data_IF_957301797767
#
_entry.id   IF_957301797767
#
_cell.length_a   1.000
_cell.length_b   1.000
_cell.length_c   1.000
_cell.angle_alpha   90.00
_cell.angle_beta   90.00
_cell.angle_gamma   90.00
#
_symmetry.space_group_name_H-M   'P 1'
#
loop_
_entity.id
_entity.type
_entity.pdbx_description
1 polymer ?
#
# COMPACT_ATOMS: atom_id res chain seq x y z
N UNK A 1 46.29 44.04 32.30
CA UNK A 1 46.05 43.94 30.95
C UNK A 1 45.35 42.67 31.09
N UNK A 2 44.02 41.86 30.48
CA UNK A 2 43.69 40.86 30.85
C UNK A 2 43.04 40.98 29.83
N UNK A 3 43.32 40.61 28.18
CA UNK A 3 42.08 40.16 27.62
C UNK A 3 41.59 39.23 27.79
N UNK A 4 40.40 39.24 27.77
CA UNK A 4 38.93 37.82 28.21
C UNK A 4 38.94 38.11 26.15
N UNK A 5 39.03 36.95 25.88
CA UNK A 5 38.74 36.58 24.15
C UNK A 5 36.94 35.83 24.97
N UNK A 6 35.92 36.58 24.30
CA UNK A 6 34.29 36.06 24.75
C UNK A 6 34.43 34.93 23.76
N UNK A 7 34.25 33.89 23.30
CA UNK A 7 33.69 33.04 22.84
C UNK A 7 32.13 32.73 22.40
N UNK A 8 31.88 33.68 21.51
CA UNK A 8 30.15 33.39 20.82
C UNK A 8 29.66 32.47 20.53
N UNK A 9 29.20 31.47 21.31
CA UNK A 9 28.27 30.16 20.73
C UNK A 9 27.44 30.63 19.32
N UNK A 10 27.65 30.83 18.37
CA UNK A 10 26.15 30.96 17.49
C UNK A 10 25.24 29.44 17.43
N UNK A 11 24.53 29.65 18.05
CA UNK A 11 23.39 29.04 18.00
C UNK A 11 22.60 29.09 17.12
N UNK A 12 22.55 28.73 15.88
CA UNK A 12 21.88 28.61 14.97
C UNK A 12 20.30 28.13 15.65
N UNK A 13 19.58 28.78 16.44
CA UNK A 13 18.21 28.44 16.23
C UNK A 13 17.42 28.65 15.19
N UNK A 14 17.15 27.42 14.34
CA UNK A 14 15.85 27.48 13.00
C UNK A 14 14.48 28.04 13.63
N UNK A 15 14.44 29.09 13.75
CA UNK A 15 13.26 29.98 14.15
C UNK A 15 12.11 29.88 13.31
N UNK A 16 11.21 28.56 13.43
CA UNK A 16 10.10 27.96 12.34
C UNK A 16 9.10 29.07 13.44
N UNK A 17 8.58 29.78 11.77
CA UNK A 17 7.89 30.78 12.27
C UNK A 17 6.32 30.20 12.68
N UNK A 18 5.91 30.60 13.74
CA UNK A 18 4.66 29.94 14.11
C UNK A 18 3.10 29.98 13.32
N UNK A 19 3.35 30.90 12.34
CA UNK A 19 2.42 31.28 10.56
C UNK A 19 3.18 30.07 10.08
N UNK A 20 4.03 28.98 9.51
CA UNK A 20 4.45 27.83 8.70
C UNK A 20 4.02 26.83 9.23
N UNK A 21 4.00 26.40 10.77
CA UNK A 21 3.87 25.67 11.75
C UNK A 21 2.25 25.35 11.77
N UNK A 22 1.73 26.35 11.49
CA UNK A 22 -0.12 26.50 11.50
C UNK A 22 -0.49 26.03 10.00
N UNK A 23 0.37 26.36 9.08
CA UNK A 23 0.43 26.05 7.58
C UNK A 23 0.50 24.51 7.52
N UNK A 24 1.33 24.05 8.24
CA UNK A 24 1.67 22.55 8.18
C UNK A 24 1.07 21.76 9.16
N UNK A 25 0.54 22.01 10.07
CA UNK A 25 -0.83 21.23 11.03
C UNK A 25 -2.24 21.98 10.04
N UNK A 26 -2.36 22.98 9.46
CA UNK A 26 -3.60 22.89 8.67
C UNK A 26 -3.57 22.42 7.27
N UNK A 27 -2.48 22.03 6.88
CA UNK A 27 -2.13 20.82 5.77
C UNK A 27 -2.30 19.61 6.19
N UNK A 28 -1.78 19.45 7.47
CA UNK A 28 -1.95 18.03 8.03
C UNK A 28 -3.28 17.99 8.81
N UNK A 29 -4.03 18.42 9.39
CA UNK A 29 -5.92 18.76 9.24
C UNK A 29 -6.52 18.33 8.01
N UNK A 30 -5.74 18.46 6.94
CA UNK A 30 -6.25 18.47 5.49
C UNK A 30 -6.09 17.06 5.11
N UNK A 31 -5.02 16.69 5.50
CA UNK A 31 -4.29 15.07 5.32
C UNK A 31 -5.59 13.98 5.62
N UNK A 32 -6.29 13.81 6.40
CA UNK A 32 -7.04 12.83 6.51
C UNK A 32 -7.74 12.98 5.76
N UNK A 33 -8.66 13.45 5.00
CA UNK A 33 -9.37 13.87 3.38
C UNK A 33 -8.45 13.82 2.66
N UNK A 34 -7.08 13.76 2.26
CA UNK A 34 -6.03 13.77 0.78
C UNK A 34 -5.46 12.31 1.29
N UNK A 35 -5.84 11.23 1.84
CA UNK A 35 -5.52 9.94 1.45
C UNK A 35 -6.43 9.15 0.61
N UNK A 36 -7.71 9.76 0.94
CA UNK A 36 -9.02 9.18 -0.17
C UNK A 36 -8.57 10.06 -1.45
N UNK A 37 -8.83 10.79 -1.78
CA UNK A 37 -8.92 12.10 -2.48
C UNK A 37 -7.06 11.39 -3.46
N UNK A 38 -6.32 11.35 -2.36
CA UNK A 38 -5.21 10.98 -3.53
C UNK A 38 -5.21 9.86 -4.34
N UNK A 39 -5.87 8.30 -3.25
CA UNK A 39 -5.92 7.49 -3.90
C UNK A 39 -7.08 7.57 -5.26
N UNK A 40 -7.97 8.11 -5.08
CA UNK A 40 -8.70 8.56 -6.20
C UNK A 40 -8.03 8.77 -7.91
N UNK A 41 -7.34 10.32 -7.28
CA UNK A 41 -6.69 10.50 -8.26
C UNK A 41 -5.50 9.65 -8.92
N UNK A 42 -5.30 8.99 -8.13
CA UNK A 42 -4.07 7.20 -9.03
C UNK A 42 -5.42 6.78 -9.75
N UNK A 43 -6.11 6.07 -9.23
CA UNK A 43 -7.48 5.34 -9.89
C UNK A 43 -7.50 6.49 -11.23
N UNK A 44 -7.91 7.60 -11.53
CA UNK A 44 -8.09 8.63 -12.49
C UNK A 44 -6.83 8.90 -13.28
N UNK A 45 -5.85 8.78 -12.91
CA UNK A 45 -4.38 8.82 -13.55
C UNK A 45 -4.54 7.36 -14.32
N UNK A 46 -4.52 6.11 -13.94
CA UNK A 46 -4.85 5.08 -14.47
C UNK A 46 -5.81 4.70 -15.66
N UNK A 47 -7.41 5.20 -15.37
CA UNK A 47 -8.33 5.55 -16.08
C UNK A 47 -7.49 6.51 -17.51
N UNK A 48 -7.00 7.11 -17.09
CA UNK A 48 -7.34 8.21 -18.26
C UNK A 48 -5.76 7.70 -19.44
N UNK A 49 -4.82 7.03 -18.88
CA UNK A 49 -4.26 6.51 -19.38
C UNK A 49 -4.33 5.21 -20.05
N UNK A 50 -5.50 4.79 -19.20
CA UNK A 50 -6.07 3.43 -20.34
C UNK A 50 -6.96 4.17 -21.65
N UNK A 51 -7.57 5.01 -21.69
CA UNK A 51 -8.50 5.66 -22.34
C UNK A 51 -7.50 6.19 -23.50
N UNK A 52 -6.89 7.19 -23.52
CA UNK A 52 -5.70 7.37 -24.49
C UNK A 52 -4.69 6.29 -25.22
N UNK A 53 -4.48 5.30 -24.62
CA UNK A 53 -3.77 4.27 -24.71
C UNK A 53 -4.44 2.91 -25.36
N UNK A 54 -5.49 2.64 -25.14
CA UNK A 54 -6.68 1.62 -25.36
C UNK A 54 -6.12 0.57 -24.08
N UNK A 55 -5.35 0.46 -23.66
CA UNK A 55 -5.19 -0.42 -23.04
C UNK A 55 -3.70 0.19 -21.55
N UNK A 56 -4.00 -0.01 -20.40
CA UNK A 56 -2.90 0.51 -19.46
C UNK A 56 -1.23 0.32 -19.80
N UNK A 57 -0.08 0.69 -19.94
CA UNK A 57 1.17 0.57 -20.28
C UNK A 57 1.92 0.37 -18.82
N UNK A 58 2.74 -0.39 -17.88
CA UNK A 58 3.37 -0.45 -16.97
C UNK A 58 4.15 0.46 -17.29
N UNK A 59 4.80 1.42 -16.24
CA UNK A 59 5.88 2.76 -16.14
C UNK A 59 7.16 2.12 -15.48
N UNK A 60 6.80 1.24 -14.21
CA UNK A 60 7.58 0.79 -13.41
C UNK A 60 8.03 -0.60 -13.46
N UNK A 61 7.27 -1.00 -13.45
CA UNK A 61 7.64 -2.63 -13.65
C UNK A 61 7.33 -3.26 -15.12
N UNK A 62 8.57 -4.25 -16.01
CA UNK A 62 8.51 -4.57 -17.35
C UNK A 62 7.02 -5.68 -17.12
N UNK A 63 6.97 -6.12 -18.25
CA UNK A 63 5.61 -6.99 -18.79
C UNK A 63 5.51 -8.15 -18.04
N UNK A 64 6.37 -8.85 -18.40
CA UNK A 64 6.23 -10.20 -16.77
C UNK A 64 6.00 -9.70 -15.31
N UNK A 65 6.56 -9.02 -14.72
CA UNK A 65 6.39 -8.19 -13.14
C UNK A 65 4.93 -7.77 -13.41
N UNK A 66 4.52 -7.00 -14.32
CA UNK A 66 3.37 -6.70 -13.98
C UNK A 66 1.97 -7.61 -14.50
N UNK A 67 2.31 -8.87 -15.07
CA UNK A 67 0.93 -10.15 -15.55
C UNK A 67 1.65 -10.65 -13.93
N UNK A 68 3.00 -11.00 -13.53
CA UNK A 68 3.02 -11.73 -12.11
C UNK A 68 1.97 -10.90 -10.95
N UNK A 69 2.34 -9.31 -10.74
CA UNK A 69 1.74 -8.85 -10.16
C UNK A 69 0.21 -8.54 -10.02
N UNK A 70 -0.79 -8.74 -11.39
CA UNK A 70 -2.01 -9.00 -11.66
C UNK A 70 -2.42 -10.60 -10.97
N UNK A 71 -2.05 -11.09 -11.35
CA UNK A 71 -1.98 -12.88 -10.46
C UNK A 71 -1.71 -12.70 -8.96
N UNK A 72 -0.81 -11.89 -8.58
CA UNK A 72 -0.76 -12.22 -7.04
C UNK A 72 -1.72 -11.00 -6.82
N UNK A 73 -1.97 -10.11 -7.24
CA UNK A 73 -3.56 -9.35 -6.23
C UNK A 73 -4.79 -9.94 -6.31
N UNK A 74 -4.74 -10.97 -7.37
CA UNK A 74 -5.81 -11.57 -7.44
C UNK A 74 -6.26 -12.81 -6.54
N UNK A 75 -5.25 -13.45 -6.27
CA UNK A 75 -4.78 -14.32 -5.13
C UNK A 75 -4.99 -13.51 -3.62
N UNK A 76 -4.94 -12.18 -3.68
CA UNK A 76 -4.76 -11.89 -2.06
C UNK A 76 -6.37 -11.34 -2.18
N UNK A 77 -6.86 -10.53 -2.83
CA UNK A 77 -7.92 -10.15 -3.08
C UNK A 77 -9.13 -10.47 -4.87
N UNK A 78 -9.46 -11.90 -4.19
CA UNK A 78 -10.62 -11.90 -5.64
C UNK A 78 -11.16 -10.80 -6.59
N UNK A 79 -10.78 -10.58 -7.54
CA UNK A 79 -10.90 -9.74 -8.47
C UNK A 79 -10.24 -8.18 -8.64
N UNK A 80 -9.05 -8.28 -7.86
CA UNK A 80 -8.18 -6.93 -7.37
C UNK A 80 -7.62 -6.57 -9.00
N UNK A 81 -7.49 -7.51 -9.72
CA UNK A 81 -6.73 -7.25 -11.04
C UNK A 81 -7.65 -6.40 -11.63
N UNK A 82 -9.16 -6.88 -12.03
CA UNK A 82 -10.03 -6.14 -12.63
C UNK A 82 -10.32 -4.60 -11.74
N UNK A 83 -10.27 -4.59 -10.90
CA UNK A 83 -10.21 -3.22 -9.87
C UNK A 83 -9.48 -2.00 -10.32
N UNK A 84 -8.08 -2.67 -11.11
CA UNK A 84 -7.18 -2.13 -11.11
C UNK A 84 -5.96 -1.79 -10.33
N UNK A 85 -5.97 -2.89 -9.47
CA UNK A 85 -4.84 -2.68 -8.25
C UNK A 85 -3.83 -3.11 -8.62
N UNK A 86 -2.88 -3.75 -9.49
CA UNK A 86 -1.86 -3.33 -9.95
C UNK A 86 -1.09 -2.54 -11.38
N UNK A 87 -2.33 -2.04 -12.17
CA UNK A 87 -2.07 -0.54 -12.50
C UNK A 87 -1.86 0.22 -11.44
N UNK A 88 -2.53 0.41 -10.31
CA UNK A 88 -2.51 1.75 -9.65
C UNK A 88 -1.14 1.66 -8.76
N UNK A 89 -0.62 0.07 -8.42
CA UNK A 89 0.21 -0.02 -7.35
C UNK A 89 1.68 0.18 -8.97
N UNK A 90 1.84 -0.19 -10.01
CA UNK A 90 2.63 0.27 -11.06
C UNK A 90 2.92 1.83 -11.04
N UNK A 91 1.93 2.50 -11.37
CA UNK A 91 1.51 4.22 -11.27
C UNK A 91 2.61 4.38 -10.03
N UNK A 92 1.90 4.16 -8.44
CA UNK A 92 2.37 4.47 -7.33
C UNK A 92 4.24 4.75 -7.61
N UNK A 93 4.48 3.42 -8.10
CA UNK A 93 6.36 2.48 -8.38
C UNK A 93 6.62 3.52 -9.07
N UNK A 94 6.14 4.00 -10.26
CA UNK A 94 6.58 5.00 -10.88
C UNK A 94 7.05 6.06 -10.40
N UNK A 95 6.44 6.43 -9.40
CA UNK A 95 6.34 7.86 -8.55
C UNK A 95 7.63 7.84 -7.52
N UNK A 96 7.65 6.78 -6.98
CA UNK A 96 8.39 6.52 -5.69
C UNK A 96 9.35 5.04 -5.95
N UNK A 97 10.85 5.68 -5.66
CA UNK A 97 12.22 4.57 -6.04
C UNK A 97 12.18 3.89 -5.26
N UNK A 98 11.70 3.57 -3.96
CA UNK A 98 11.34 2.58 -2.88
C UNK A 98 10.51 1.97 -3.16
N UNK A 99 9.12 2.29 -3.49
CA UNK A 99 8.30 1.44 -3.76
C UNK A 99 8.26 0.74 -5.16
N UNK A 100 9.18 0.72 -6.50
CA UNK A 100 9.60 0.20 -7.56
C UNK A 100 10.81 -0.39 -6.89
N UNK A 101 11.53 0.24 -6.24
CA UNK A 101 12.29 -1.55 -5.62
C UNK A 101 12.03 -2.49 -4.67
N UNK A 102 10.78 -2.31 -4.19
CA UNK A 102 10.45 -3.20 -3.08
C UNK A 102 9.27 -4.17 -4.26
N UNK A 103 9.14 -3.67 -5.28
CA UNK A 103 8.20 -4.76 -6.31
C UNK A 103 8.75 -5.02 -7.02
N UNK A 104 9.99 -4.71 -7.48
CA UNK A 104 10.98 -5.18 -8.16
C UNK A 104 11.58 -6.22 -8.32
N UNK A 105 12.26 -6.09 -6.57
CA UNK A 105 12.90 -7.17 -5.95
C UNK A 105 11.82 -8.48 -5.57
N UNK A 106 10.81 -7.67 -4.89
CA UNK A 106 10.08 -8.81 -4.62
C UNK A 106 9.31 -10.05 -5.42
N UNK A 107 9.00 -9.11 -6.90
CA UNK A 107 8.65 -9.89 -7.76
C UNK A 107 9.85 -11.07 -8.15
N UNK A 108 11.30 -10.70 -8.28
CA UNK A 108 12.19 -11.24 -8.91
C UNK A 108 12.41 -12.05 -7.74
N UNK A 109 12.19 -11.93 -6.71
CA UNK A 109 12.25 -12.95 -5.00
C UNK A 109 11.20 -13.97 -5.11
N UNK A 110 9.89 -13.80 -6.18
CA UNK A 110 9.01 -14.88 -5.80
C UNK A 110 9.05 -15.70 -7.09
N UNK A 111 9.43 -15.14 -8.01
CA UNK A 111 9.88 -16.16 -9.32
C UNK A 111 11.21 -17.04 -8.54
N UNK A 112 12.02 -16.52 -8.48
CA UNK A 112 13.43 -17.48 -8.24
C UNK A 112 12.72 -18.04 -7.07
N UNK A 113 12.05 -18.06 -6.18
CA UNK A 113 11.42 -19.01 -5.18
C UNK A 113 10.74 -19.95 -5.83
N UNK A 114 9.83 -20.04 -6.60
CA UNK A 114 8.72 -20.55 -7.25
C UNK A 114 9.98 -22.10 -8.13
N UNK A 115 10.97 -21.17 -9.28
CA UNK A 115 11.76 -22.06 -9.74
C UNK A 115 12.61 -22.89 -8.95
N UNK A 116 13.02 -22.53 -7.69
CA UNK A 116 13.58 -23.43 -7.23
C UNK A 116 12.88 -24.48 -6.75
N UNK A 117 11.52 -24.50 -6.07
CA UNK A 117 10.78 -25.04 -5.50
C UNK A 117 10.10 -25.74 -6.45
N UNK A 118 9.37 -25.37 -7.38
CA UNK A 118 8.57 -25.84 -8.79
C UNK A 118 9.05 -26.03 -10.27
N UNK A 119 9.90 -25.61 -10.29
CA UNK A 119 10.78 -25.84 -11.24
C UNK A 119 10.26 -24.82 -12.67
N UNK A 120 9.31 -23.76 -12.16
CA UNK A 120 8.25 -22.99 -13.37
C UNK A 120 8.46 -21.24 -12.21
N UNK A 121 8.40 -20.22 -12.92
CA UNK A 121 8.12 -18.85 -12.95
C UNK A 121 6.66 -19.10 -11.94
N UNK A 122 6.21 -17.92 -11.29
CA UNK A 122 5.05 -17.39 -10.62
C UNK A 122 3.51 -17.93 -11.33
N UNK A 123 4.74 -17.01 -13.14
CA UNK A 123 2.91 -16.87 -13.97
C UNK A 123 2.45 -18.68 -14.44
N UNK A 124 3.46 -19.19 -14.75
CA UNK A 124 3.54 -20.34 -15.34
C UNK A 124 3.34 -21.41 -14.39
N UNK A 125 4.18 -21.82 -13.35
CA UNK A 125 3.41 -22.40 -11.80
C UNK A 125 1.88 -23.14 -12.20
N UNK A 126 1.59 -23.88 -11.43
CA UNK A 126 0.40 -24.38 -10.99
C UNK A 126 -0.22 -23.48 -10.19
N UNK A 127 -1.73 -23.42 -10.02
CA UNK A 127 -2.59 -22.54 -9.27
C UNK A 127 -1.91 -22.97 -7.69
N UNK A 128 -2.09 -23.97 -7.47
CA UNK A 128 -1.78 -24.77 -6.01
C UNK A 128 -0.49 -24.69 -5.57
N UNK A 129 0.56 -24.69 -6.55
CA UNK A 129 2.08 -24.32 -6.40
C UNK A 129 2.29 -22.71 -6.08
N UNK A 130 1.14 -22.04 -6.67
CA UNK A 130 0.96 -19.98 -6.34
C UNK A 130 0.82 -20.28 -4.30
N UNK A 131 -0.44 -21.02 -4.86
CA UNK A 131 -1.03 -20.87 -3.06
C UNK A 131 -0.46 -21.39 -2.21
N UNK A 132 0.26 -22.20 -2.40
CA UNK A 132 1.62 -22.83 -1.14
C UNK A 132 2.27 -22.43 -1.11
N UNK A 133 3.08 -21.52 -1.90
CA UNK A 133 4.09 -20.32 -1.94
C UNK A 133 3.27 -19.13 -1.12
N UNK A 134 2.53 -18.57 -1.19
CA UNK A 134 1.85 -17.36 -0.83
C UNK A 134 1.79 -18.02 0.64
N UNK A 135 1.10 -19.08 1.13
CA UNK A 135 0.71 -19.90 2.58
C UNK A 135 2.68 -19.86 3.55
N UNK A 136 3.34 -19.50 2.16
CA UNK A 136 4.51 -19.74 3.35
C UNK A 136 5.12 -18.34 3.59
N UNK A 137 4.96 -17.54 2.74
CA UNK A 137 4.87 -16.17 2.48
C UNK A 137 4.01 -15.35 3.51
N UNK A 138 2.82 -15.79 3.59
CA UNK A 138 1.66 -14.91 4.79
C UNK A 138 1.53 -14.51 6.20
N UNK A 139 2.78 -15.60 6.64
CA UNK A 139 2.78 -15.46 7.77
C UNK A 139 4.44 -15.08 8.68
N UNK A 140 4.75 -14.25 9.33
CA UNK A 140 6.12 -14.17 10.16
C UNK A 140 6.50 -15.36 10.94
N UNK A 141 5.47 -16.43 11.59
CA UNK A 141 6.03 -17.52 12.07
C UNK A 141 6.44 -18.25 11.25
N UNK A 142 6.34 -18.26 10.09
CA UNK A 142 7.46 -19.28 8.86
C UNK A 142 8.54 -18.56 8.16
N UNK A 143 8.93 -17.24 9.24
CA UNK A 143 10.48 -16.56 9.36
C UNK A 143 11.39 -17.75 8.91
N UNK A 144 12.04 -17.80 7.16
CA UNK A 144 13.48 -18.45 7.55
C UNK A 144 14.01 -17.62 7.17
N UNK A 145 15.84 -18.01 6.81
CA UNK A 145 16.60 -16.70 6.33
C UNK A 145 16.26 -16.67 4.75
N UNK A 146 15.68 -17.81 4.13
CA UNK A 146 15.21 -18.06 2.58
C UNK A 146 13.91 -17.48 2.81
N UNK A 147 12.87 -17.20 3.21
CA UNK A 147 11.98 -16.83 4.04
C UNK A 147 11.35 -15.29 3.82
N UNK A 148 12.22 -14.68 4.54
CA UNK A 148 12.33 -13.60 5.29
C UNK A 148 12.06 -12.19 4.34
N UNK A 149 12.59 -12.28 2.98
CA UNK A 149 12.25 -11.39 1.98
C UNK A 149 11.69 -11.56 1.06
N UNK A 150 10.37 -13.16 0.99
CA UNK A 150 9.36 -12.69 0.44
C UNK A 150 8.29 -12.41 1.58
N UNK A 151 8.57 -12.81 2.99
CA UNK A 151 7.90 -12.29 4.11
C UNK A 151 7.31 -10.49 4.03
N UNK A 152 8.22 -10.00 3.76
CA UNK A 152 8.44 -8.61 3.90
C UNK A 152 8.27 -8.01 2.95
N UNK A 153 8.16 -8.64 1.48
CA UNK A 153 7.73 -8.53 0.42
C UNK A 153 5.95 -8.63 0.23
N UNK A 154 5.49 -9.50 0.75
CA UNK A 154 4.36 -10.19 0.85
C UNK A 154 3.66 -8.69 1.93
N UNK A 155 3.82 -8.47 2.69
CA UNK A 155 3.26 -7.43 3.43
C UNK A 155 2.88 -6.52 2.74
N UNK A 156 3.63 -5.87 2.24
CA UNK A 156 3.66 -4.88 0.97
C UNK A 156 2.36 -5.06 0.52
N UNK A 157 2.45 -6.02 -0.59
CA UNK A 157 1.76 -6.55 -1.78
C UNK A 157 0.45 -6.59 -1.60
N UNK A 158 0.55 -7.47 -0.33
CA UNK A 158 -1.18 -7.62 0.31
C UNK A 158 -1.89 -6.02 1.01
N UNK A 159 -1.03 -5.04 1.34
CA UNK A 159 -1.22 -4.34 1.88
C UNK A 159 -1.67 -3.46 0.93
N UNK A 160 -1.00 -2.91 -0.11
CA UNK A 160 -1.70 -2.08 -0.95
C UNK A 160 -2.44 -2.61 -2.44
N UNK A 161 -2.55 -3.99 -2.26
CA UNK A 161 -3.20 -4.45 -3.03
C UNK A 161 -4.74 -4.38 -2.53
N UNK A 162 -5.23 -4.14 -1.27
CA UNK A 162 -6.33 -4.37 -0.31
C UNK A 162 -6.79 -2.42 -0.52
N UNK A 163 -5.26 -2.02 -0.50
CA UNK A 163 -5.84 -0.47 -0.34
C UNK A 163 -6.07 -0.09 -1.83
N UNK A 164 -5.46 -0.42 -2.90
CA UNK A 164 -6.44 0.06 -4.02
C UNK A 164 -7.29 -0.49 -5.08
N UNK A 165 -7.74 -1.64 -3.96
CA UNK A 165 -9.39 -2.60 -4.39
C UNK A 165 -9.73 -1.87 -4.01
N UNK A 166 -10.25 -1.35 -2.75
CA UNK A 166 -11.23 -1.11 -1.46
C UNK A 166 -11.49 0.53 -1.97
N UNK A 167 -10.21 1.46 -2.36
CA UNK A 167 -10.12 2.48 -2.90
C UNK A 167 -10.91 2.87 -4.23
N UNK A 168 -10.93 1.74 -5.50
CA UNK A 168 -11.58 1.35 -6.17
C UNK A 168 -13.09 1.77 -6.38
N UNK A 169 -13.68 2.15 -7.63
CA UNK A 169 -15.17 2.05 -7.91
C UNK A 169 -15.68 0.39 -7.42
N UNK A 170 -15.17 -0.42 -7.90
CA UNK A 170 -15.42 -2.01 -7.66
C UNK A 170 -15.52 -2.26 -6.16
N UNK A 171 -14.30 -2.26 -5.79
CA UNK A 171 -14.43 -2.24 -4.26
C UNK A 171 -14.75 -1.37 -3.00
N UNK A 172 -15.00 -0.09 -3.45
CA UNK A 172 -16.50 1.08 -2.41
C UNK A 172 -17.51 0.06 -2.64
N UNK A 173 -18.36 0.24 -4.16
CA UNK A 173 -19.62 -0.87 -4.39
C UNK A 173 -19.67 -2.19 -3.51
N UNK A 174 -18.70 -2.99 -3.71
CA UNK A 174 -18.49 -4.46 -2.95
C UNK A 174 -18.69 -4.31 -1.15
N UNK A 175 -17.84 -3.06 -0.90
CA UNK A 175 -18.09 -3.09 0.91
C UNK A 175 -19.68 -2.07 0.74
N UNK A 176 -20.60 -1.81 -0.04
CA UNK A 176 -21.69 -1.27 0.32
C UNK A 176 -21.32 0.12 1.09
N UNK A 177 -20.40 0.48 0.73
CA UNK A 177 -19.34 2.22 1.20
C UNK A 177 -20.76 3.12 0.78
N UNK A 178 -21.28 3.96 1.31
CA UNK A 178 -22.52 5.04 1.10
C UNK A 178 -22.02 6.17 0.95
N UNK A 179 -21.04 6.48 1.82
CA UNK A 179 -20.16 7.28 2.35
C UNK A 179 -20.75 8.04 4.10
N UNK A 180 -19.92 8.67 4.36
CA UNK A 180 -20.29 9.55 5.95
C UNK A 180 -21.63 10.09 6.28
N UNK A 181 -22.98 9.38 6.48
CA UNK A 181 -23.48 10.20 6.45
C UNK A 181 -24.14 11.13 8.06
N UNK A 182 -24.12 12.92 7.90
CA UNK A 182 -24.40 13.24 9.05
C UNK A 182 -25.50 12.78 9.65
N UNK A 183 -24.78 12.59 11.42
CA UNK A 183 -25.99 12.06 11.85
C UNK A 183 -26.29 13.32 12.85
N UNK A 184 -27.67 13.61 13.24
CA UNK A 184 -27.76 14.53 14.41
C UNK A 184 -27.57 14.43 16.16
N UNK A 185 -27.37 12.87 16.26
CA UNK A 185 -27.04 12.26 17.68
C UNK A 185 -26.45 11.07 17.40
N UNK A 186 -24.79 11.10 18.18
CA UNK A 186 -24.26 9.93 18.09
C UNK A 186 -24.84 8.72 18.75
N UNK A 187 -25.21 7.43 17.69
CA UNK A 187 -25.51 6.30 18.73
C UNK A 187 -24.42 5.17 18.34
N UNK A 188 -23.74 4.41 19.52
CA UNK A 188 -23.11 2.89 19.35
C UNK A 188 -24.34 2.31 19.33
N UNK A 189 -24.43 1.34 18.26
CA UNK A 189 -25.35 -0.02 18.61
C UNK A 189 -25.25 -0.74 19.45
N UNK A 190 -25.73 -1.12 20.76
CA UNK A 190 -25.89 -1.93 21.76
C UNK A 190 -24.73 -3.00 21.56
N UNK A 191 -25.02 -3.93 20.58
CA UNK A 191 -23.88 -5.30 20.09
C UNK A 191 -22.77 -4.21 19.95
N UNK A 192 -22.64 -3.61 19.80
CA UNK A 192 -21.01 -2.95 19.08
C UNK A 192 -20.50 -2.84 20.73
N UNK A 193 -21.30 -1.69 21.69
CA UNK A 193 -20.78 -1.80 23.14
C UNK A 193 -20.46 -3.03 23.91
N UNK A 194 -21.25 -4.13 23.87
CA UNK A 194 -21.30 -6.24 24.63
C UNK A 194 -19.96 -6.37 23.95
N UNK A 195 -19.86 -6.26 22.28
CA UNK A 195 -18.63 -6.81 21.62
C UNK A 195 -17.58 -6.13 22.59
N UNK A 196 -17.42 -4.99 22.80
CA UNK A 196 -15.91 -4.56 22.80
C UNK A 196 -16.04 -4.40 24.62
N UNK A 197 -17.01 -4.76 25.60
CA UNK A 197 -17.03 -5.09 27.11
C UNK A 197 -16.93 -6.22 26.85
N UNK A 198 -17.05 -7.44 26.43
CA UNK A 198 -17.08 -8.80 26.39
C UNK A 198 -15.70 -8.96 26.04
N UNK A 199 -14.58 -8.32 25.38
CA UNK A 199 -13.07 -8.03 24.70
C UNK A 199 -12.70 -7.68 25.89
N UNK A 200 -13.16 -6.18 26.23
CA UNK A 200 -12.08 -5.65 27.20
C UNK A 200 -11.77 -6.33 28.45
N UNK A 201 -12.62 -7.06 29.28
CA UNK A 201 -12.60 -7.94 30.58
C UNK A 201 -13.22 -7.41 31.35
N UNK A 202 -14.14 -6.33 30.96
CA UNK A 202 -14.74 -5.50 32.23
C UNK A 202 -16.62 -6.49 32.27
#
# INVERSE_FOLDING_TARGET
MSEQTEVRSQESGVRIERRTVLAQIAALALAGPLEIASAQHVHEAVASDAKTSGVYKPKSLTAHEFETLKVLCDLIVPGASKGGAAEFIDLLSSQNGEMAAIYTGGLAWLDQAMKREHSADFLTAKAADRTAMLDKIAYRKNETPESAAGIRFFVWARRMTVDAYYTSAAGIKELGYMGNKGQSQFHVPQEAIDYAVKRSGL
#
